data_IF_582170568884
#
_entry.id   IF_582170568884
#
_cell.length_a   1.000
_cell.length_b   1.000
_cell.length_c   1.000
_cell.angle_alpha   90.00
_cell.angle_beta   90.00
_cell.angle_gamma   90.00
#
_symmetry.space_group_name_H-M   'P 1'
#
loop_
_entity.id
_entity.type
_entity.pdbx_description
1 polymer ?
#
# COMPACT_ATOMS: atom_id res chain seq x y z
N UNK A 1 36.71 -38.98 33.83
CA UNK A 1 36.81 -40.03 32.56
C UNK A 1 35.87 -40.97 32.91
N UNK A 2 34.00 -40.87 32.58
CA UNK A 2 33.46 -41.84 32.92
C UNK A 2 32.65 -42.76 31.34
N UNK A 3 33.33 -44.01 31.20
CA UNK A 3 32.99 -44.45 29.65
C UNK A 3 31.34 -45.28 29.84
N UNK A 4 30.30 -44.61 29.70
CA UNK A 4 28.90 -45.32 29.68
C UNK A 4 28.89 -46.43 28.52
N UNK A 5 29.36 -47.79 28.77
CA UNK A 5 28.78 -48.42 27.55
C UNK A 5 27.36 -48.86 27.89
N UNK A 6 26.57 -48.86 26.07
CA UNK A 6 25.40 -49.11 25.93
C UNK A 6 25.41 -50.33 25.58
N UNK A 7 24.67 -51.57 26.76
CA UNK A 7 24.43 -52.84 25.58
C UNK A 7 23.48 -53.10 24.49
N UNK A 8 23.97 -53.14 22.90
CA UNK A 8 22.54 -53.26 22.17
C UNK A 8 21.99 -54.40 22.53
N UNK A 9 20.93 -54.01 22.70
CA UNK A 9 19.64 -54.90 22.60
C UNK A 9 18.24 -54.48 23.08
N UNK A 10 18.14 -53.20 23.33
CA UNK A 10 16.77 -53.22 23.69
C UNK A 10 16.48 -50.98 23.30
N UNK A 11 16.60 -50.83 21.99
CA UNK A 11 16.37 -50.27 21.64
C UNK A 11 14.34 -49.30 22.08
N UNK A 12 14.22 -49.00 23.42
CA UNK A 12 13.19 -49.20 23.72
C UNK A 12 12.11 -48.07 22.85
N UNK A 13 10.71 -48.67 22.60
CA UNK A 13 9.91 -48.32 21.82
C UNK A 13 9.41 -46.68 22.60
N UNK A 14 9.72 -46.92 23.02
CA UNK A 14 8.91 -45.26 24.15
C UNK A 14 10.42 -43.99 23.78
N UNK A 15 11.79 -44.73 23.44
CA UNK A 15 12.44 -43.47 23.03
C UNK A 15 11.95 -43.02 21.62
N UNK A 16 11.80 -44.00 20.48
CA UNK A 16 10.95 -43.13 19.14
C UNK A 16 10.00 -42.67 19.44
N UNK A 17 8.87 -43.05 20.35
CA UNK A 17 7.19 -42.40 20.96
C UNK A 17 8.06 -41.09 21.29
N UNK A 18 8.95 -40.83 22.01
CA UNK A 18 9.32 -39.43 22.76
C UNK A 18 9.64 -38.62 22.01
N UNK A 19 10.77 -39.18 20.56
CA UNK A 19 11.10 -38.09 18.96
C UNK A 19 9.37 -37.89 18.33
N UNK A 20 8.87 -38.97 18.14
CA UNK A 20 7.55 -38.56 17.46
C UNK A 20 6.93 -37.38 18.17
N UNK A 21 6.73 -37.53 19.16
CA UNK A 21 6.02 -36.49 20.19
C UNK A 21 6.66 -35.31 20.07
N UNK A 22 7.84 -35.10 20.62
CA UNK A 22 8.44 -34.14 20.65
C UNK A 22 8.64 -33.21 19.34
N UNK A 23 9.08 -34.07 17.99
CA UNK A 23 8.63 -33.62 16.90
C UNK A 23 7.75 -33.16 16.75
N UNK A 24 6.64 -33.83 16.79
CA UNK A 24 5.31 -33.03 16.29
C UNK A 24 4.75 -32.03 17.19
N UNK A 25 5.48 -31.71 18.26
CA UNK A 25 4.85 -30.43 19.07
C UNK A 25 5.47 -29.26 18.44
N UNK A 26 6.84 -29.04 17.58
CA UNK A 26 7.50 -28.38 16.86
C UNK A 26 6.74 -27.66 15.54
N UNK A 27 6.00 -28.38 14.74
CA UNK A 27 5.19 -28.29 13.38
C UNK A 27 3.95 -27.47 13.66
N UNK A 28 3.85 -27.51 14.68
CA UNK A 28 1.74 -26.73 15.17
C UNK A 28 2.35 -24.77 15.53
N UNK A 29 3.66 -24.64 16.24
CA UNK A 29 4.03 -23.84 16.96
C UNK A 29 4.08 -22.46 15.69
N UNK A 30 3.52 -22.63 14.53
CA UNK A 30 3.22 -21.44 13.92
C UNK A 30 3.31 -19.70 15.09
N UNK A 31 4.12 -19.18 15.68
CA UNK A 31 3.76 -17.67 16.27
C UNK A 31 2.65 -17.33 14.84
N UNK A 32 1.66 -17.03 15.78
CA UNK A 32 0.09 -16.61 14.97
C UNK A 32 0.85 -15.25 14.19
N UNK A 33 0.61 -14.98 13.30
CA UNK A 33 1.33 -13.78 12.85
C UNK A 33 0.78 -12.65 13.42
N UNK A 34 1.23 -11.77 14.26
CA UNK A 34 0.65 -10.93 15.24
C UNK A 34 0.22 -10.38 13.96
N UNK A 35 -1.20 -9.91 13.64
CA UNK A 35 -2.08 -9.36 13.07
C UNK A 35 -1.79 -7.44 13.78
N UNK A 36 -0.39 -7.09 13.58
CA UNK A 36 -0.76 -5.31 13.73
C UNK A 36 -1.78 -4.88 13.15
N UNK A 37 -2.88 -4.85 14.34
CA UNK A 37 -4.16 -4.40 14.03
C UNK A 37 -3.63 -2.39 13.54
N UNK A 38 -4.11 -1.75 12.70
CA UNK A 38 -3.60 -0.21 12.44
C UNK A 38 -4.10 0.20 13.74
N UNK A 39 -2.92 0.68 14.74
CA UNK A 39 -3.28 1.98 15.71
C UNK A 39 -3.35 3.02 15.02
N UNK A 40 -4.99 3.22 15.17
CA UNK A 40 -5.33 4.70 15.14
C UNK A 40 -4.17 5.30 15.40
N UNK A 41 -3.16 6.42 14.72
CA UNK A 41 -2.47 7.08 15.25
C UNK A 41 -3.17 8.72 15.11
N UNK A 42 -3.47 9.53 16.06
CA UNK A 42 -4.07 10.26 16.46
C UNK A 42 -4.08 11.62 15.48
N UNK A 43 -4.53 12.42 14.82
CA UNK A 43 -4.05 13.42 13.75
C UNK A 43 -3.28 14.31 14.53
N UNK A 44 -3.16 14.73 15.70
CA UNK A 44 -2.14 15.45 16.92
C UNK A 44 -0.67 15.29 16.93
N UNK A 45 -0.37 13.35 16.66
CA UNK A 45 0.53 12.53 16.47
C UNK A 45 1.23 13.07 15.21
N UNK A 46 0.72 13.06 14.03
CA UNK A 46 1.74 13.64 12.84
C UNK A 46 2.02 14.76 12.80
N UNK A 47 3.26 14.59 12.82
CA UNK A 47 3.83 16.50 12.63
C UNK A 47 3.01 16.89 10.96
N UNK A 48 2.48 18.22 11.35
CA UNK A 48 2.17 19.13 11.13
C UNK A 48 2.48 19.40 8.55
N UNK A 49 3.48 18.74 8.84
CA UNK A 49 3.86 19.17 7.26
C UNK A 49 3.67 17.36 6.67
N UNK A 50 3.31 16.33 7.36
CA UNK A 50 2.56 15.32 7.23
C UNK A 50 1.15 14.63 7.12
N UNK A 51 0.17 15.66 7.43
CA UNK A 51 -0.67 15.97 7.60
C UNK A 51 -1.47 15.98 6.16
N UNK A 52 -2.45 15.43 5.90
CA UNK A 52 -3.55 15.95 4.70
C UNK A 52 -3.85 17.17 4.18
N UNK A 53 -4.09 17.47 3.14
CA UNK A 53 -4.15 19.06 3.36
C UNK A 53 -5.47 19.06 3.04
N UNK A 54 -6.65 19.00 3.23
CA UNK A 54 -7.98 19.91 2.38
C UNK A 54 -8.50 20.54 1.82
N UNK A 55 -8.09 21.65 2.75
CA UNK A 55 -8.23 23.49 2.08
C UNK A 55 -6.86 24.32 3.00
N UNK A 56 -6.66 25.13 2.17
CA UNK A 56 -5.29 26.60 2.73
C UNK A 56 -6.63 27.39 3.00
N UNK A 57 -6.29 28.41 3.70
CA UNK A 57 -6.68 29.28 4.16
C UNK A 57 -6.84 30.55 3.57
N UNK A 58 -7.13 31.53 2.44
CA UNK A 58 -6.77 32.38 1.44
C UNK A 58 -7.97 33.46 1.67
N UNK A 59 -7.13 34.79 1.52
CA UNK A 59 -8.08 36.72 1.53
C UNK A 59 -8.44 36.50 0.05
N UNK A 60 -7.92 35.58 -0.82
CA UNK A 60 -8.60 35.54 -2.15
C UNK A 60 -9.59 34.43 -2.84
N UNK A 61 -10.57 34.90 -3.41
CA UNK A 61 -11.46 33.89 -3.59
C UNK A 61 -11.06 33.06 -5.07
N UNK A 62 -9.85 31.55 -4.43
CA UNK A 62 -9.57 30.80 -5.09
C UNK A 62 -9.90 29.89 -4.91
N UNK A 63 -9.96 28.45 -5.79
CA UNK A 63 -9.63 27.35 -5.55
C UNK A 63 -8.87 26.24 -6.35
N UNK A 64 -8.78 25.04 -5.99
CA UNK A 64 -8.23 24.11 -6.72
C UNK A 64 -8.86 23.12 -7.22
N UNK A 65 -8.59 23.32 -8.56
CA UNK A 65 -9.33 21.91 -9.51
C UNK A 65 -8.45 20.64 -8.86
N UNK A 66 -9.37 19.16 -8.85
CA UNK A 66 -8.37 18.16 -8.86
C UNK A 66 -8.98 16.90 -9.25
N UNK A 67 -8.61 16.34 -9.76
CA UNK A 67 -9.37 14.75 -10.77
C UNK A 67 -9.02 13.63 -10.60
N UNK A 68 -9.52 12.91 -10.03
CA UNK A 68 -9.28 11.31 -9.76
C UNK A 68 -9.73 10.27 -10.62
N UNK A 69 -8.67 9.41 -11.75
CA UNK A 69 -8.83 8.66 -12.41
C UNK A 69 -7.83 7.21 -12.34
N UNK A 70 -8.95 6.31 -12.05
CA UNK A 70 -8.30 4.93 -11.65
C UNK A 70 -9.24 4.09 -12.77
N UNK A 71 -10.25 4.73 -13.89
CA UNK A 71 -11.25 4.15 -14.67
C UNK A 71 -11.31 4.73 -15.51
N UNK A 72 -11.83 4.37 -17.35
CA UNK A 72 -12.84 5.01 -18.03
C UNK A 72 -11.97 5.70 -18.99
N UNK A 73 -12.56 5.97 -20.15
CA UNK A 73 -11.38 6.77 -20.72
C UNK A 73 -12.34 7.95 -21.99
N UNK A 74 -13.63 8.00 -21.65
CA UNK A 74 -14.27 9.04 -22.64
C UNK A 74 -14.19 10.36 -22.16
N UNK A 75 -14.39 10.64 -20.77
CA UNK A 75 -14.17 11.77 -20.40
C UNK A 75 -13.44 13.11 -20.35
N UNK A 76 -11.66 12.13 -20.08
CA UNK A 76 -10.58 12.85 -19.98
C UNK A 76 -10.63 14.11 -21.27
N UNK A 77 -10.47 13.29 -22.53
CA UNK A 77 -10.20 14.69 -23.28
C UNK A 77 -10.94 15.61 -23.40
N UNK A 78 -12.71 15.76 -22.76
CA UNK A 78 -13.52 16.95 -23.27
C UNK A 78 -13.25 17.39 -21.71
N UNK A 79 -12.84 17.08 -20.64
CA UNK A 79 -12.30 17.78 -19.21
C UNK A 79 -11.13 18.67 -19.53
N UNK A 80 -9.83 18.30 -20.63
CA UNK A 80 -8.76 19.01 -20.95
C UNK A 80 -9.49 19.93 -21.99
N UNK A 81 -10.54 19.99 -22.76
CA UNK A 81 -10.55 20.59 -23.65
C UNK A 81 -11.55 21.87 -23.32
N UNK A 82 -12.24 22.07 -21.84
CA UNK A 82 -13.08 22.89 -21.24
C UNK A 82 -11.85 23.60 -19.89
N UNK A 83 -11.07 22.63 -19.68
CA UNK A 83 -9.82 23.96 -18.99
C UNK A 83 -9.30 24.43 -20.22
N UNK A 84 -9.16 23.72 -20.79
CA UNK A 84 -7.89 24.96 -21.66
C UNK A 84 -9.24 25.79 -22.35
N UNK A 85 -9.98 25.65 -22.54
CA UNK A 85 -10.85 26.97 -23.03
C UNK A 85 -10.86 28.24 -22.05
N UNK A 86 -11.07 27.69 -21.43
CA UNK A 86 -11.26 28.30 -19.86
C UNK A 86 -9.69 28.93 -18.83
N UNK A 87 -8.87 28.77 -20.19
CA UNK A 87 -7.50 29.35 -19.40
C UNK A 87 -7.11 28.57 -17.81
N UNK A 88 -7.57 27.32 -17.51
CA UNK A 88 -7.46 26.90 -16.00
C UNK A 88 -6.55 25.49 -16.15
N UNK A 89 -5.61 25.50 -14.83
CA UNK A 89 -4.73 24.42 -14.57
C UNK A 89 -5.06 23.68 -13.57
N UNK A 90 -4.88 22.34 -13.40
CA UNK A 90 -6.17 21.14 -12.51
C UNK A 90 -4.81 20.03 -11.67
N UNK A 91 -4.84 19.58 -11.25
CA UNK A 91 -4.57 18.34 -10.90
C UNK A 91 -4.84 17.21 -11.15
N UNK A 92 -4.30 16.03 -11.84
CA UNK A 92 -4.66 15.16 -11.81
C UNK A 92 -3.84 13.47 -11.00
N UNK A 93 -4.95 13.19 -10.12
CA UNK A 93 -4.26 12.30 -9.82
C UNK A 93 -4.83 10.87 -10.56
N UNK A 94 -4.01 10.28 -11.02
CA UNK A 94 -3.63 9.05 -11.66
C UNK A 94 -3.36 7.60 -10.99
N UNK A 95 -4.69 6.68 -11.18
CA UNK A 95 -3.90 5.46 -10.89
C UNK A 95 -2.85 5.08 -12.21
N UNK A 96 -1.86 3.66 -10.91
CA UNK A 96 -0.28 3.46 -12.05
C UNK A 96 -1.04 2.83 -13.25
N UNK A 97 -2.17 1.38 -13.02
CA UNK A 97 -2.22 0.67 -14.46
C UNK A 97 -3.19 1.25 -15.23
N UNK A 98 -4.14 2.50 -15.37
CA UNK A 98 -4.50 3.44 -15.65
C UNK A 98 -3.77 4.22 -16.67
N UNK A 99 -2.68 4.75 -16.06
CA UNK A 99 -2.00 5.51 -16.87
C UNK A 99 -1.01 5.10 -17.51
N UNK A 100 -0.72 3.66 -17.33
CA UNK A 100 0.20 2.66 -18.27
C UNK A 100 -0.54 2.34 -19.26
N UNK A 101 -1.67 2.30 -19.14
CA UNK A 101 -3.07 1.69 -20.38
C UNK A 101 -3.09 2.54 -21.41
N UNK A 102 -3.09 4.35 -20.73
CA UNK A 102 -3.42 5.67 -21.55
C UNK A 102 -2.51 6.56 -21.53
N UNK A 103 -1.12 6.08 -21.81
CA UNK A 103 -0.47 7.09 -22.23
C UNK A 103 -0.60 8.63 -22.83
N UNK A 104 -1.06 7.62 -24.19
CA UNK A 104 -1.81 9.35 -24.70
C UNK A 104 -2.50 10.42 -23.86
N UNK A 105 -3.44 9.73 -22.76
CA UNK A 105 -3.97 10.98 -21.96
C UNK A 105 -2.88 11.36 -20.77
N UNK A 106 -2.23 10.64 -20.46
CA UNK A 106 -1.11 11.40 -19.54
C UNK A 106 -0.12 11.93 -20.15
N UNK A 107 0.49 11.70 -21.22
CA UNK A 107 1.31 12.85 -22.43
C UNK A 107 -0.03 14.29 -22.56
N UNK A 108 -1.13 14.17 -23.05
CA UNK A 108 -2.39 15.63 -23.36
C UNK A 108 -2.62 15.88 -22.15
N UNK A 109 -2.61 15.63 -20.61
CA UNK A 109 -2.36 16.29 -19.13
C UNK A 109 -1.05 17.00 -19.30
N UNK A 110 -0.30 16.24 -19.66
CA UNK A 110 1.24 17.34 -19.59
C UNK A 110 1.07 18.50 -20.58
N UNK A 111 0.86 18.01 -21.51
CA UNK A 111 1.25 19.12 -22.29
C UNK A 111 0.52 19.76 -22.18
N UNK A 112 -0.77 19.73 -21.59
CA UNK A 112 -1.73 20.77 -21.16
C UNK A 112 -1.58 21.89 -20.09
N UNK A 113 -0.10 21.25 -19.30
CA UNK A 113 0.19 22.01 -18.59
C UNK A 113 -0.36 22.07 -16.95
N UNK A 114 -1.34 20.72 -16.87
CA UNK A 114 -1.66 20.70 -15.45
C UNK A 114 -0.56 19.82 -14.97
N UNK A 115 -0.65 19.55 -13.96
CA UNK A 115 -0.40 18.87 -12.88
C UNK A 115 -0.44 17.53 -12.69
N UNK A 116 0.29 16.29 -12.53
CA UNK A 116 0.40 14.53 -12.49
C UNK A 116 0.54 14.17 -10.80
N UNK A 117 -0.06 13.65 -10.48
CA UNK A 117 0.21 13.20 -8.84
C UNK A 117 -0.57 11.53 -8.78
N UNK A 118 0.17 10.90 -7.87
CA UNK A 118 -0.36 9.51 -7.99
C UNK A 118 -1.60 9.39 -7.29
N UNK A 119 -2.56 8.28 -7.67
CA UNK A 119 -3.33 8.13 -7.06
C UNK A 119 -3.39 6.41 -6.64
N UNK A 120 -1.93 5.94 -6.22
CA UNK A 120 -1.73 4.86 -6.04
C UNK A 120 -1.81 3.89 -7.12
N UNK A 121 -0.87 2.61 -6.87
CA UNK A 121 -0.80 1.61 -8.32
C UNK A 121 -2.12 0.33 -7.98
N UNK A 122 -2.78 -0.03 -6.76
CA UNK A 122 -3.44 -1.01 -6.78
C UNK A 122 -4.57 -0.37 -5.92
N UNK A 123 -5.51 -0.10 -5.87
CA UNK A 123 -6.67 0.08 -5.31
C UNK A 123 -7.17 -0.50 -4.16
N UNK A 124 -5.99 -0.83 -3.46
CA UNK A 124 -6.25 -1.46 -2.39
C UNK A 124 -6.77 -1.03 -1.50
N UNK A 125 -7.45 -0.98 0.17
CA UNK A 125 -7.57 -0.11 0.77
C UNK A 125 -6.09 -0.01 1.99
N UNK A 126 -5.42 1.45 1.80
CA UNK A 126 -4.29 1.53 2.42
C UNK A 126 -4.74 1.53 3.96
N UNK A 127 -5.99 1.69 4.33
CA UNK A 127 -5.64 1.39 6.00
C UNK A 127 -5.93 0.20 7.00
N UNK A 128 -6.04 -0.79 5.82
CA UNK A 128 -5.43 -2.35 5.97
C UNK A 128 -4.39 -2.97 5.73
N UNK A 129 -3.04 -1.69 4.96
CA UNK A 129 -2.16 -2.63 4.77
C UNK A 129 -0.84 -2.05 5.84
N UNK A 130 -0.28 -2.80 6.14
CA UNK A 130 1.07 -2.50 6.77
C UNK A 130 1.89 -1.26 5.73
N UNK A 131 3.09 -1.23 6.45
CA UNK A 131 3.96 -0.07 6.22
C UNK A 131 4.57 -0.95 4.43
N UNK A 132 4.84 -1.78 4.62
CA UNK A 132 5.38 -2.45 3.50
C UNK A 132 4.36 -2.21 1.94
N UNK A 133 3.50 -3.15 2.86
CA UNK A 133 2.17 -3.15 1.47
C UNK A 133 1.71 -1.63 1.40
N UNK A 134 1.80 -0.86 1.84
CA UNK A 134 1.34 1.01 1.56
C UNK A 134 2.54 1.24 0.55
N UNK A 135 4.05 0.90 1.20
CA UNK A 135 5.05 1.42 0.48
C UNK A 135 5.06 0.73 -1.24
N UNK A 136 5.20 -0.57 -1.29
CA UNK A 136 4.72 -1.29 -2.69
C UNK A 136 3.59 -0.72 -3.19
N UNK A 137 2.63 -0.11 -3.32
CA UNK A 137 1.39 0.47 -3.60
C UNK A 137 1.93 2.16 -4.07
N UNK A 138 2.72 2.78 -3.47
CA UNK A 138 3.24 4.13 -3.91
C UNK A 138 4.51 4.33 -4.94
N UNK A 139 4.86 3.26 -5.09
CA UNK A 139 6.27 3.12 -6.05
C UNK A 139 5.46 2.69 -7.39
#
# INVERSE_FOLDING_TARGET
MAVVAVRRGQVNRWILAALVAGGLFILFAQPGAVREEPRAVPAAAVPAELRPVYSVRTDEPVLALTFDISWGNRMWPRVLEVLAAEGVRATFFLSGPWAEKHPEAVRAIQAGGHEIASHGQRHDNFSTLGREGTAANLQ
#
